data_IF_420865028962
#
_entry.id   IF_420865028962
#
_cell.length_a   1.000
_cell.length_b   1.000
_cell.length_c   1.000
_cell.angle_alpha   90.00
_cell.angle_beta   90.00
_cell.angle_gamma   90.00
#
_symmetry.space_group_name_H-M   'P 1'
#
loop_
_entity.id
_entity.type
_entity.pdbx_description
1 polymer ?
#
# COMPACT_ATOMS: atom_id res chain seq x y z
N UNK A 1 5.04 -22.96 18.27
CA UNK A 1 6.32 -22.13 17.70
C UNK A 1 7.24 -22.42 17.03
N UNK A 2 7.71 -21.79 16.49
CA UNK A 2 8.68 -21.91 15.23
C UNK A 2 10.00 -21.61 15.74
N UNK A 3 11.13 -22.36 15.87
CA UNK A 3 12.85 -22.07 16.64
C UNK A 3 13.62 -21.36 15.57
N UNK A 4 13.00 -20.88 14.58
CA UNK A 4 13.45 -19.47 13.45
C UNK A 4 12.81 -18.54 12.89
N UNK A 5 13.04 -17.85 12.62
CA UNK A 5 12.11 -17.01 11.52
C UNK A 5 12.70 -15.82 11.62
N UNK A 6 12.79 -14.83 9.89
CA UNK A 6 13.23 -14.16 9.55
C UNK A 6 12.87 -12.80 9.78
N UNK A 7 13.47 -12.05 10.55
CA UNK A 7 13.01 -10.67 11.36
C UNK A 7 12.99 -10.24 10.31
N UNK A 8 11.41 -8.81 10.35
CA UNK A 8 11.37 -7.91 9.27
C UNK A 8 12.63 -7.09 9.45
N UNK A 9 12.96 -6.58 7.96
CA UNK A 9 13.57 -5.52 8.28
C UNK A 9 13.20 -4.35 8.17
N UNK A 10 13.39 -2.93 8.12
CA UNK A 10 12.57 -2.06 8.29
C UNK A 10 11.84 -1.18 7.02
N UNK A 11 10.62 -1.07 7.36
CA UNK A 11 9.65 -0.93 6.08
C UNK A 11 9.43 -2.24 5.23
N UNK A 12 9.87 -3.38 5.80
CA UNK A 12 9.59 -4.69 4.96
C UNK A 12 8.01 -5.12 5.53
N UNK A 13 7.50 -5.40 4.24
CA UNK A 13 6.32 -6.40 4.26
C UNK A 13 6.45 -7.77 4.80
N UNK A 14 5.29 -8.10 5.54
CA UNK A 14 5.64 -9.45 6.56
C UNK A 14 5.37 -10.29 5.46
N UNK A 15 4.83 -10.21 3.92
CA UNK A 15 4.80 -11.22 3.03
C UNK A 15 6.31 -11.21 2.55
N UNK A 16 7.30 -10.21 2.33
CA UNK A 16 8.31 -10.63 1.99
C UNK A 16 9.22 -11.94 3.22
N UNK A 17 9.20 -11.59 4.42
CA UNK A 17 10.06 -12.12 5.74
C UNK A 17 9.55 -13.63 5.57
N UNK A 18 8.38 -13.94 5.07
CA UNK A 18 7.72 -15.07 5.24
C UNK A 18 8.52 -15.71 3.39
N UNK A 19 8.76 -14.79 2.70
CA UNK A 19 9.53 -15.61 1.45
C UNK A 19 10.74 -16.17 2.03
N UNK A 20 11.60 -14.86 2.34
CA UNK A 20 12.94 -15.04 3.29
C UNK A 20 12.96 -16.11 4.27
N UNK A 21 11.73 -16.34 5.10
CA UNK A 21 11.81 -17.52 5.91
C UNK A 21 11.73 -19.01 5.04
N UNK A 22 10.60 -18.75 4.31
CA UNK A 22 10.58 -20.35 2.83
C UNK A 22 11.81 -20.43 2.59
N UNK A 23 12.99 -19.77 1.86
CA UNK A 23 14.09 -19.90 1.25
C UNK A 23 15.37 -20.58 2.68
N UNK A 24 15.03 -19.72 3.26
CA UNK A 24 15.79 -20.03 4.36
C UNK A 24 15.86 -21.40 5.14
N UNK A 25 14.64 -21.84 5.30
CA UNK A 25 14.09 -23.20 6.25
C UNK A 25 14.20 -24.35 4.67
N UNK A 26 14.72 -24.02 3.59
CA UNK A 26 14.99 -24.94 2.80
C UNK A 26 13.78 -26.08 2.48
N UNK A 27 12.36 -25.34 2.93
CA UNK A 27 11.28 -25.97 2.61
C UNK A 27 10.88 -26.37 0.68
N UNK A 28 10.97 -27.36 0.41
CA UNK A 28 9.80 -27.37 -1.17
C UNK A 28 9.27 -27.06 -1.28
N UNK A 29 7.85 -27.13 -0.81
CA UNK A 29 6.52 -26.37 -0.89
C UNK A 29 6.16 -25.66 -0.09
N UNK A 30 5.20 -24.24 -0.95
CA UNK A 30 4.91 -23.67 -0.14
C UNK A 30 4.14 -23.94 1.17
N UNK A 31 3.56 -24.80 0.44
CA UNK A 31 2.49 -25.41 1.48
C UNK A 31 2.65 -25.85 3.00
N UNK A 32 4.16 -26.14 3.17
CA UNK A 32 4.71 -26.87 4.28
C UNK A 32 5.34 -25.55 5.25
N UNK A 33 5.52 -24.19 4.60
CA UNK A 33 5.65 -23.51 5.16
C UNK A 33 4.60 -22.69 5.71
N UNK A 34 3.27 -22.01 4.78
CA UNK A 34 2.08 -22.05 5.41
C UNK A 34 1.59 -22.91 6.84
N UNK A 35 1.54 -24.21 6.87
CA UNK A 35 1.10 -25.17 7.71
C UNK A 35 1.99 -24.62 9.19
N UNK A 36 3.56 -24.61 8.77
CA UNK A 36 4.31 -24.11 9.63
C UNK A 36 3.87 -22.73 10.61
N UNK A 37 3.43 -21.90 10.02
CA UNK A 37 3.59 -20.50 9.96
C UNK A 37 1.82 -20.07 10.72
N UNK A 38 0.86 -21.09 9.94
CA UNK A 38 -0.55 -20.58 10.56
C UNK A 38 -1.03 -21.56 10.49
N UNK A 39 -0.75 -22.88 10.72
CA UNK A 39 -1.52 -23.96 10.96
C UNK A 39 -2.82 -24.21 9.70
N UNK A 40 -2.37 -24.27 8.64
CA UNK A 40 -3.21 -23.68 7.39
C UNK A 40 -2.38 -23.96 5.70
N UNK A 41 -2.63 -25.23 5.09
CA UNK A 41 -2.05 -25.49 4.28
C UNK A 41 -2.78 -24.17 3.08
N UNK A 42 -4.09 -24.01 3.24
CA UNK A 42 -4.65 -23.44 2.26
C UNK A 42 -4.66 -21.78 2.33
N UNK A 43 -3.94 -21.10 2.96
CA UNK A 43 -3.94 -19.60 3.12
C UNK A 43 -3.18 -19.38 1.68
N UNK A 44 -3.89 -18.56 0.79
CA UNK A 44 -3.27 -17.33 -0.08
C UNK A 44 -2.89 -16.27 0.77
N UNK A 45 -1.57 -16.34 0.38
CA UNK A 45 -0.97 -14.83 1.11
C UNK A 45 -0.80 -13.64 0.18
N UNK A 46 -1.61 -12.60 0.39
CA UNK A 46 -1.63 -11.48 0.14
C UNK A 46 0.02 -10.65 0.47
N UNK A 47 0.01 -10.05 -0.73
CA UNK A 47 1.23 -9.18 -0.95
C UNK A 47 1.45 -8.16 -0.04
N UNK A 48 0.60 -7.59 0.14
CA UNK A 48 0.28 -6.06 1.06
C UNK A 48 0.11 -6.42 2.09
N UNK A 49 -1.28 -6.74 2.74
CA UNK A 49 -1.72 -7.14 3.98
C UNK A 49 -1.28 -7.83 4.92
N UNK A 50 -1.38 -8.92 4.52
CA UNK A 50 -1.52 -10.21 5.04
C UNK A 50 -3.16 -11.00 5.80
N UNK A 51 -3.22 -12.30 6.60
CA UNK A 51 -4.29 -12.81 6.90
C UNK A 51 -3.34 -13.97 7.94
N UNK A 52 -4.50 -13.84 9.18
CA UNK A 52 -4.38 -14.79 9.73
C UNK A 52 -2.99 -14.64 10.80
N UNK A 53 -3.26 -13.11 10.63
CA UNK A 53 -1.98 -12.67 11.73
C UNK A 53 -1.82 -13.05 13.30
N UNK A 54 -2.89 -13.00 13.43
CA UNK A 54 -2.74 -13.63 15.07
C UNK A 54 -2.15 -15.29 15.16
N UNK A 55 -2.41 -16.03 14.60
CA UNK A 55 -1.93 -17.33 14.32
C UNK A 55 -0.14 -17.56 13.77
N UNK A 56 -0.32 -16.12 13.08
CA UNK A 56 1.51 -16.05 13.18
C UNK A 56 2.48 -15.61 14.05
N UNK A 57 1.63 -14.37 14.41
CA UNK A 57 2.42 -13.95 15.86
C UNK A 57 2.37 -15.01 16.96
N UNK A 58 1.46 -15.89 17.03
CA UNK A 58 1.45 -16.95 18.00
C UNK A 58 2.86 -17.67 17.86
N UNK A 59 2.93 -18.53 16.59
CA UNK A 59 3.76 -18.75 16.28
C UNK A 59 5.36 -18.47 16.43
N UNK A 60 5.11 -17.08 15.89
CA UNK A 60 6.62 -16.45 16.67
C UNK A 60 7.27 -16.47 18.02
N UNK A 61 6.24 -17.00 19.14
CA UNK A 61 6.33 -17.47 20.43
C UNK A 61 6.64 -15.32 21.42
N UNK A 62 5.32 -14.53 20.83
CA UNK A 62 5.72 -13.66 21.68
C UNK A 62 6.72 -12.54 20.81
N UNK A 63 7.62 -13.02 19.94
CA UNK A 63 8.02 -11.80 19.95
C UNK A 63 8.19 -10.99 19.08
N UNK A 64 6.65 -11.15 18.14
CA UNK A 64 5.67 -10.11 17.71
C UNK A 64 4.47 -10.53 17.91
N UNK A 65 4.08 -8.98 17.89
CA UNK A 65 2.41 -8.82 18.29
C UNK A 65 1.64 -8.42 16.86
N UNK A 66 0.34 -9.11 16.85
CA UNK A 66 -0.32 -8.88 15.78
C UNK A 66 -0.79 -7.43 15.23
N UNK A 67 -0.77 -6.49 16.44
CA UNK A 67 -0.96 -5.31 16.18
C UNK A 67 0.59 -4.55 15.65
N UNK A 68 1.73 -5.50 15.97
CA UNK A 68 3.08 -4.94 15.41
C UNK A 68 3.29 -5.00 13.63
N UNK A 69 2.97 -6.26 13.73
CA UNK A 69 2.63 -6.57 12.36
C UNK A 69 1.87 -6.12 11.60
N UNK A 70 0.93 -5.99 11.65
CA UNK A 70 0.05 -5.13 10.70
C UNK A 70 0.12 -3.57 10.81
N UNK A 71 0.83 -2.70 11.78
CA UNK A 71 1.77 -1.21 12.34
C UNK A 71 2.56 -1.05 11.09
N UNK A 72 3.70 -2.12 11.32
CA UNK A 72 4.93 -2.00 10.79
C UNK A 72 5.36 -2.62 9.12
N UNK A 73 4.54 -3.79 9.34
CA UNK A 73 4.76 -4.64 8.09
C UNK A 73 3.86 -5.29 7.10
N UNK A 74 2.90 -3.91 7.34
CA UNK A 74 1.56 -4.06 6.04
C UNK A 74 1.15 -2.98 5.42
N UNK A 75 0.79 -2.69 4.64
CA UNK A 75 0.13 -0.89 4.22
C UNK A 75 -1.09 -0.88 4.25
N UNK A 76 -1.60 -1.62 5.71
CA UNK A 76 -3.09 -1.03 6.23
C UNK A 76 -2.63 0.17 7.02
N UNK A 77 -1.73 0.61 7.29
CA UNK A 77 -1.75 2.28 7.95
C UNK A 77 -1.98 3.20 6.83
N UNK A 78 -1.41 3.43 5.89
CA UNK A 78 -1.80 4.16 5.01
C UNK A 78 -3.58 4.30 4.67
N UNK A 79 -4.08 3.44 5.09
CA UNK A 79 -5.66 3.21 4.74
C UNK A 79 -6.08 3.64 6.03
N UNK A 80 -5.79 3.43 6.94
CA UNK A 80 -6.80 3.37 8.45
C UNK A 80 -7.25 4.75 8.05
N UNK A 81 -6.65 5.92 7.95
CA UNK A 81 -7.59 7.44 8.88
C UNK A 81 -8.22 7.50 8.17
N UNK A 82 -8.42 7.05 6.73
CA UNK A 82 -10.16 7.44 5.83
C UNK A 82 -10.97 6.26 5.89
N UNK A 83 -10.99 5.30 7.00
CA UNK A 83 -12.05 4.46 7.00
C UNK A 83 -12.28 4.73 8.30
N UNK A 84 -13.90 4.22 8.19
CA UNK A 84 -14.71 4.63 9.32
C UNK A 84 -14.37 3.77 10.44
N UNK A 85 -14.88 4.07 11.60
CA UNK A 85 -14.40 2.88 13.04
C UNK A 85 -15.44 1.70 12.86
N UNK A 86 -16.18 1.57 11.96
CA UNK A 86 -16.87 0.31 11.44
C UNK A 86 -16.08 -0.92 10.92
N UNK A 87 -15.90 0.50 9.74
CA UNK A 87 -14.88 -0.75 8.48
C UNK A 87 -13.87 -0.91 9.06
N UNK A 88 -12.80 0.02 9.98
CA UNK A 88 -11.79 -0.23 10.05
C UNK A 88 -11.63 -1.36 11.20
N UNK A 89 -12.57 -1.53 12.33
CA UNK A 89 -12.38 -2.89 12.68
C UNK A 89 -12.90 -4.23 12.31
N UNK A 90 -13.96 -4.07 11.20
CA UNK A 90 -14.33 -4.78 9.88
C UNK A 90 -12.86 -5.97 9.52
N UNK A 91 -12.13 -4.66 8.89
CA UNK A 91 -10.72 -5.12 8.13
C UNK A 91 -9.76 -5.66 9.05
N UNK A 92 -9.33 -5.20 10.68
CA UNK A 92 -8.65 -5.45 11.60
C UNK A 92 -9.14 -7.00 12.16
N UNK A 93 -10.04 -7.30 12.12
CA UNK A 93 -10.50 -8.49 12.52
C UNK A 93 -10.30 -9.64 11.62
N UNK A 94 -10.36 -8.99 10.32
CA UNK A 94 -10.41 -10.12 8.83
C UNK A 94 -8.94 -10.07 8.56
N UNK A 95 -7.76 -9.21 9.11
CA UNK A 95 -6.71 -9.50 8.99
C UNK A 95 -6.02 -10.39 9.67
N UNK A 96 -6.70 -10.01 11.11
CA UNK A 96 -6.03 -11.09 12.24
C UNK A 96 -6.55 -12.53 12.40
N UNK A 97 -7.69 -13.17 11.79
CA UNK A 97 -8.56 -14.31 11.88
C UNK A 97 -8.90 -14.52 10.95
N UNK A 98 -9.44 -13.61 10.08
CA UNK A 98 -9.96 -14.27 8.69
C UNK A 98 -9.10 -14.36 7.55
N UNK A 99 -9.45 -15.07 6.56
CA UNK A 99 -8.98 -15.88 5.20
C UNK A 99 -8.09 -14.93 4.42
N UNK A 100 -8.59 -13.46 4.52
CA UNK A 100 -8.33 -12.65 3.65
C UNK A 100 -9.24 -11.98 2.78
N UNK A 101 -10.08 -12.76 2.49
CA UNK A 101 -11.16 -12.36 0.83
C UNK A 101 -11.40 -11.01 1.57
N UNK A 102 -12.05 -10.55 0.49
CA UNK A 102 -12.74 -9.19 0.37
C UNK A 102 -11.88 -7.85 1.15
N UNK A 103 -10.63 -7.95 1.58
CA UNK A 103 -9.97 -6.75 2.46
C UNK A 103 -9.60 -6.21 1.19
N UNK A 104 -9.43 -5.88 0.39
CA UNK A 104 -8.87 -5.17 -1.04
C UNK A 104 -10.34 -4.57 -1.42
N UNK A 105 -11.17 -5.20 -1.32
CA UNK A 105 -12.87 -4.23 -1.62
C UNK A 105 -12.97 -3.66 -0.41
N UNK A 106 -12.75 -3.76 1.03
CA UNK A 106 -13.15 -2.94 1.97
C UNK A 106 -12.11 -1.74 2.73
N UNK A 107 -10.73 -2.22 1.89
CA UNK A 107 -9.93 -0.86 1.83
C UNK A 107 -10.22 0.23 0.51
N UNK A 108 -11.19 -0.20 -0.38
CA UNK A 108 -11.27 0.44 -1.50
C UNK A 108 -10.03 0.51 -2.13
N UNK A 109 -9.24 -0.19 -2.03
CA UNK A 109 -8.47 -0.64 -3.26
C UNK A 109 -9.34 -0.65 -4.78
N UNK A 110 -10.35 -1.85 -5.22
CA UNK A 110 -10.78 -2.25 -6.40
C UNK A 110 -11.76 -1.47 -6.27
N UNK A 111 -12.05 -0.68 -6.25
CA UNK A 111 -13.20 0.43 -6.71
C UNK A 111 -12.43 1.00 -7.14
N UNK A 112 -13.09 2.04 -8.82
CA UNK A 112 -12.49 2.82 -9.67
C UNK A 112 -11.15 2.53 -9.92
N UNK A 113 -10.65 1.66 -10.03
CA UNK A 113 -9.26 1.14 -10.71
C UNK A 113 -7.99 2.21 -10.74
N UNK A 114 -7.60 2.89 -9.65
CA UNK A 114 -6.92 4.51 -9.88
C UNK A 114 -5.49 3.83 -8.85
N UNK A 115 -4.21 4.24 -10.03
CA UNK A 115 -2.89 3.91 -9.73
C UNK A 115 -2.70 2.41 -9.61
N UNK A 116 -3.67 1.51 -10.01
CA UNK A 116 -3.29 0.10 -9.46
C UNK A 116 -1.95 -0.51 -9.96
N UNK A 117 -1.23 -1.16 -9.08
CA UNK A 117 -0.01 -1.98 -9.02
C UNK A 117 -0.10 -3.37 -9.11
N UNK A 118 0.05 -4.03 -10.33
CA UNK A 118 -0.01 -5.16 -10.61
C UNK A 118 1.11 -6.15 -10.43
N UNK A 119 3.02 -5.30 -10.37
CA UNK A 119 3.70 -5.96 -10.10
C UNK A 119 4.23 -5.37 -8.71
N UNK A 120 5.62 -6.49 -8.06
CA UNK A 120 6.62 -6.18 -7.13
C UNK A 120 7.00 -5.11 -7.51
N UNK A 121 7.00 -3.68 -6.73
CA UNK A 121 8.28 -2.68 -7.48
C UNK A 121 8.94 -2.64 -5.87
N UNK A 122 10.49 -2.14 -6.54
CA UNK A 122 11.44 -2.23 -5.65
C UNK A 122 12.50 -0.74 -6.68
N UNK A 123 12.80 -0.13 -5.25
CA UNK A 123 14.29 0.88 -5.43
C UNK A 123 15.17 0.43 -5.88
N UNK A 124 15.87 0.76 -7.24
CA UNK A 124 17.24 0.19 -7.08
C UNK A 124 18.51 0.59 -6.62
N UNK A 125 18.60 1.72 -6.27
CA UNK A 125 19.23 2.41 -4.34
C UNK A 125 19.19 1.44 -3.06
N UNK A 126 17.89 1.45 -3.13
CA UNK A 126 17.20 0.35 -1.91
C UNK A 126 17.98 -0.74 -2.01
N UNK A 127 17.61 -1.56 -2.91
CA UNK A 127 18.03 -3.08 -3.21
C UNK A 127 19.94 -2.65 -3.39
N UNK A 128 20.24 -2.21 -3.95
CA UNK A 128 21.67 -2.06 -3.87
C UNK A 128 22.63 -2.03 -2.34
N UNK A 129 21.72 -0.73 -1.30
CA UNK A 129 22.16 -1.07 0.37
C UNK A 129 22.03 -2.16 0.86
N UNK A 130 20.53 -2.97 0.56
CA UNK A 130 19.92 -3.78 1.61
C UNK A 130 21.30 -4.83 0.97
N UNK A 131 21.74 -5.30 -0.29
CA UNK A 131 22.77 -6.45 -0.62
C UNK A 131 23.42 -6.13 0.20
N UNK A 132 24.57 -4.91 -0.03
CA UNK A 132 25.53 -4.35 0.63
C UNK A 132 25.62 -5.00 1.86
N UNK A 133 24.40 -4.24 2.78
CA UNK A 133 24.63 -4.66 4.04
C UNK A 133 24.29 -5.60 4.95
N UNK A 134 23.06 -5.77 4.14
CA UNK A 134 22.12 -7.64 4.91
C UNK A 134 22.53 -9.16 3.53
N UNK A 135 23.03 -8.73 2.71
CA UNK A 135 23.46 -9.75 1.73
C UNK A 135 21.94 -10.30 0.61
N UNK A 136 21.13 -9.54 0.68
CA UNK A 136 19.71 -9.35 0.26
C UNK A 136 19.02 -8.79 0.69
N UNK A 137 18.45 -8.25 -0.97
CA UNK A 137 17.19 -7.07 -0.62
C UNK A 137 15.88 -7.64 -0.46
N UNK A 138 14.80 -6.57 -0.52
CA UNK A 138 13.68 -7.29 0.16
C UNK A 138 12.32 -6.24 0.01
N UNK A 139 10.80 -6.55 0.00
CA UNK A 139 9.73 -6.09 -0.62
C UNK A 139 9.31 -5.17 0.38
N UNK A 140 9.68 -3.77 -0.23
CA UNK A 140 9.32 -2.50 1.03
C UNK A 140 7.82 -2.21 0.75
N UNK A 141 7.05 -1.82 1.86
CA UNK A 141 6.03 -1.99 2.11
C UNK A 141 5.49 -0.68 1.11
N UNK A 142 6.68 0.63 1.28
CA UNK A 142 5.94 2.08 0.30
C UNK A 142 5.81 1.36 -1.03
N UNK A 143 6.99 0.90 -1.43
CA UNK A 143 7.39 0.32 -2.52
C UNK A 143 6.12 0.23 -3.33
N UNK A 144 4.86 -0.15 -2.44
CA UNK A 144 3.81 -1.08 -2.97
C UNK A 144 2.58 -0.27 -2.95
N UNK A 145 2.68 0.82 -2.48
CA UNK A 145 1.52 1.50 -2.21
C UNK A 145 1.11 2.47 -3.68
N UNK A 146 -0.07 2.40 -3.58
CA UNK A 146 -0.61 3.09 -4.86
C UNK A 146 -1.01 4.54 -5.32
N UNK A 147 -0.04 4.83 -6.43
CA UNK A 147 0.34 5.87 -6.83
C UNK A 147 1.55 6.56 -6.70
N UNK A 148 2.61 5.41 -6.05
CA UNK A 148 3.76 5.79 -5.36
C UNK A 148 4.78 5.37 -6.93
N UNK A 149 5.54 5.88 -6.97
CA UNK A 149 6.40 5.29 -8.93
C UNK A 149 7.82 6.10 -8.12
N UNK A 150 7.86 6.66 -7.16
CA UNK A 150 9.45 7.23 -6.92
C UNK A 150 9.86 6.79 -5.36
N UNK A 151 10.87 6.23 -5.03
CA UNK A 151 11.62 6.05 -3.71
C UNK A 151 11.57 7.17 -3.40
N UNK A 152 10.53 7.37 -2.03
CA UNK A 152 10.51 8.29 -0.92
C UNK A 152 12.07 8.70 -0.76
N UNK A 153 12.76 8.19 -0.16
CA UNK A 153 14.13 7.48 0.16
C UNK A 153 15.04 8.70 -0.51
N UNK A 154 15.41 7.76 -2.26
CA UNK A 154 16.47 7.63 -2.96
C UNK A 154 16.01 9.21 -3.77
N UNK A 155 14.83 9.38 -4.32
CA UNK A 155 14.05 10.07 -5.38
C UNK A 155 14.04 9.50 -6.50
N UNK A 156 14.22 8.16 -6.66
CA UNK A 156 14.26 7.16 -8.02
C UNK A 156 13.38 6.67 -7.99
N UNK A 157 13.07 6.54 -9.74
CA UNK A 157 11.80 5.84 -10.30
C UNK A 157 12.24 4.42 -9.51
N UNK A 158 11.02 3.95 -9.27
CA UNK A 158 10.80 2.28 -8.98
C UNK A 158 10.70 1.45 -10.14
N UNK A 159 11.65 0.22 -10.05
CA UNK A 159 11.72 -0.85 -10.94
C UNK A 159 10.52 -1.49 -10.89
N UNK A 160 10.14 -3.06 -11.88
CA UNK A 160 9.00 -3.62 -11.71
C UNK A 160 10.27 -5.07 -11.52
N UNK A 161 10.07 -5.45 -10.66
CA UNK A 161 9.90 -6.90 -10.70
C UNK A 161 9.69 -8.05 -11.62
N UNK A 162 10.12 -8.93 -11.98
CA UNK A 162 9.87 -9.37 -13.06
C UNK A 162 9.07 -10.34 -13.07
N UNK A 163 9.19 -11.25 -11.67
CA UNK A 163 8.37 -11.92 -11.01
C UNK A 163 7.11 -11.50 -10.27
N UNK A 164 5.46 -11.83 -10.18
CA UNK A 164 4.65 -11.36 -9.80
C UNK A 164 3.45 -12.45 -10.01
N UNK A 165 2.30 -11.84 -8.84
CA UNK A 165 1.96 -12.93 -8.11
C UNK A 165 0.68 -13.83 -9.37
N UNK A 166 0.58 -12.85 -10.53
CA UNK A 166 -0.53 -13.43 -11.56
C UNK A 166 0.67 -14.64 -12.48
N UNK A 167 1.68 -14.66 -12.59
CA UNK A 167 2.44 -15.74 -13.39
C UNK A 167 2.91 -16.80 -12.43
N UNK A 168 2.51 -16.70 -10.97
CA UNK A 168 3.16 -17.67 -10.14
C UNK A 168 2.19 -18.26 -9.62
N UNK A 169 1.68 -19.60 -8.67
CA UNK A 169 1.17 -20.40 -8.04
C UNK A 169 0.63 -19.39 -6.99
N UNK A 170 -1.34 -19.05 -6.48
CA UNK A 170 -1.36 -18.25 -5.74
C UNK A 170 -1.05 -18.29 -4.44
N UNK A 171 -0.42 -19.97 -4.13
CA UNK A 171 0.23 -19.96 -2.14
C UNK A 171 1.72 -19.61 -2.32
N UNK A 172 2.58 -19.30 -3.37
CA UNK A 172 3.92 -19.38 -4.21
C UNK A 172 4.57 -18.22 -3.60
N UNK A 173 5.73 -17.81 -2.69
CA UNK A 173 6.30 -17.00 -2.23
C UNK A 173 7.01 -16.48 -3.05
N UNK A 174 7.10 -14.94 -3.70
CA UNK A 174 8.00 -14.36 -4.47
C UNK A 174 9.08 -13.34 -3.47
N UNK A 175 10.38 -14.22 -3.66
CA UNK A 175 11.49 -12.93 -3.10
C UNK A 175 12.14 -12.60 -4.46
N UNK A 176 12.81 -11.17 -3.72
CA UNK A 176 13.22 -10.68 -4.42
C UNK A 176 14.98 -11.42 -4.34
N UNK A 177 15.33 -12.03 -5.92
CA UNK A 177 16.45 -12.56 -5.93
C UNK A 177 17.64 -10.90 -7.00
N UNK A 178 18.75 -10.89 -6.20
CA UNK A 178 19.62 -10.31 -7.01
C UNK A 178 20.05 -10.16 -8.32
N UNK A 179 20.15 -11.35 -8.92
CA UNK A 179 19.98 -11.80 -9.86
C UNK A 179 19.42 -10.99 -11.31
N UNK A 180 18.04 -11.09 -10.37
CA UNK A 180 16.78 -10.60 -11.15
C UNK A 180 16.21 -8.81 -10.89
N UNK A 181 17.23 -8.46 -10.16
CA UNK A 181 17.18 -6.91 -10.35
C UNK A 181 17.93 -6.00 -11.44
N UNK A 182 17.47 -5.54 -12.30
CA UNK A 182 18.08 -4.74 -13.00
C UNK A 182 18.02 -3.12 -13.07
N UNK A 183 19.35 -2.56 -13.06
CA UNK A 183 19.39 -1.05 -12.54
C UNK A 183 18.86 -0.11 -13.59
N UNK A 184 18.90 -0.72 -14.52
CA UNK A 184 18.78 -0.06 -16.28
C UNK A 184 16.95 0.02 -16.04
N UNK A 185 16.26 -0.44 -15.62
CA UNK A 185 14.77 -0.60 -16.17
C UNK A 185 13.78 0.38 -15.60
N UNK A 186 13.86 1.29 -15.52
CA UNK A 186 13.44 2.40 -15.11
C UNK A 186 11.30 2.83 -15.74
N UNK A 187 10.70 1.99 -15.29
CA UNK A 187 9.35 1.96 -15.79
C UNK A 187 8.54 3.26 -15.91
N UNK A 188 8.34 3.51 -17.30
CA UNK A 188 7.21 4.69 -17.71
C UNK A 188 7.16 5.80 -17.17
N UNK A 189 8.31 6.31 -16.38
CA UNK A 189 8.35 7.58 -15.27
C UNK A 189 8.07 8.80 -16.52
N UNK A 190 7.40 9.77 -15.94
CA UNK A 190 8.37 11.22 -17.12
C UNK A 190 8.66 12.03 -15.96
N UNK A 191 10.71 12.31 -16.37
CA UNK A 191 10.75 13.09 -15.04
C UNK A 191 10.25 14.67 -15.18
N UNK A 192 9.08 15.11 -16.53
CA UNK A 192 8.77 16.08 -16.50
C UNK A 192 7.93 16.43 -15.37
N UNK A 193 7.16 15.39 -14.58
CA UNK A 193 6.90 15.57 -12.87
C UNK A 193 7.16 15.14 -11.70
N UNK A 194 8.30 15.13 -12.14
CA UNK A 194 9.41 14.24 -11.32
C UNK A 194 8.93 15.07 -9.83
N UNK A 195 9.02 16.36 -9.45
CA UNK A 195 8.24 16.80 -8.41
C UNK A 195 7.04 16.44 -7.41
N UNK A 196 6.12 16.08 -8.43
CA UNK A 196 4.50 15.87 -8.27
C UNK A 196 4.75 14.34 -7.55
N UNK A 197 5.53 13.32 -8.70
CA UNK A 197 6.04 12.02 -8.05
C UNK A 197 6.59 11.87 -6.79
N UNK A 198 7.49 13.34 -6.59
CA UNK A 198 8.36 12.33 -4.83
C UNK A 198 7.23 13.54 -4.03
N UNK A 199 6.73 14.15 -4.51
CA UNK A 199 5.67 15.23 -3.67
C UNK A 199 4.62 13.64 -2.96
N UNK A 200 4.03 13.33 -3.93
CA UNK A 200 3.28 11.95 -3.34
C UNK A 200 3.61 10.65 -2.77
N UNK A 201 5.45 10.47 -3.13
CA UNK A 201 5.68 9.59 -2.14
C UNK A 201 6.10 10.16 -1.35
N UNK A 202 6.70 11.38 -0.77
CA UNK A 202 6.77 11.53 0.81
C UNK A 202 5.50 11.52 1.41
N UNK A 203 4.18 12.33 0.64
CA UNK A 203 3.02 12.37 2.11
C UNK A 203 2.46 10.96 1.96
N UNK A 204 2.92 10.00 0.70
CA UNK A 204 2.47 8.32 1.18
C UNK A 204 3.09 7.94 2.38
N UNK A 205 4.52 8.28 2.10
CA UNK A 205 5.37 7.33 3.17
C UNK A 205 5.09 7.87 4.52
N UNK A 206 4.24 9.15 4.61
CA UNK A 206 4.18 9.70 5.94
C UNK A 206 3.32 9.41 6.46
N UNK A 207 2.38 9.01 6.04
CA UNK A 207 0.83 8.37 6.43
C UNK A 207 1.00 6.81 6.83
N UNK A 208 2.15 6.25 5.38
CA UNK A 208 2.38 4.96 6.13
C UNK A 208 3.22 4.46 7.47
N UNK A 209 3.90 5.51 7.63
CA UNK A 209 4.94 5.70 8.86
C UNK A 209 4.34 5.83 10.27
N UNK A 210 3.79 6.92 10.26
CA UNK A 210 3.13 7.88 11.11
C UNK A 210 2.00 6.91 11.76
N UNK A 211 2.37 7.63 13.31
CA UNK A 211 1.00 6.71 13.99
C UNK A 211 -0.25 7.63 14.32
N UNK A 212 -1.38 7.01 13.18
CA UNK A 212 -2.46 7.91 12.58
C UNK A 212 -3.69 6.83 13.20
N UNK A 213 -3.77 6.25 14.24
CA UNK A 213 -4.43 5.22 14.52
C UNK A 213 -5.50 5.79 15.04
N UNK A 214 -5.14 7.47 15.95
CA UNK A 214 -5.99 8.13 16.60
C UNK A 214 -6.75 9.04 15.75
N UNK A 215 -6.81 8.70 14.10
CA UNK A 215 -7.33 10.23 13.36
C UNK A 215 -8.36 9.04 12.70
N UNK A 216 -9.60 9.64 13.22
CA UNK A 216 -11.02 9.15 12.72
C UNK A 216 -11.01 9.90 10.96
N UNK A 217 -12.01 9.07 10.45
CA UNK A 217 -12.35 9.65 9.29
C UNK A 217 -13.14 10.93 8.96
N UNK A 218 -14.03 10.91 10.35
CA UNK A 218 -14.75 12.01 10.60
C UNK A 218 -13.80 13.50 10.44
N UNK A 219 -12.84 13.00 11.35
CA UNK A 219 -11.73 14.74 11.84
C UNK A 219 -11.09 14.68 10.30
N UNK A 220 -10.88 13.55 9.43
CA UNK A 220 -10.04 14.17 8.30
C UNK A 220 -11.04 14.68 7.39
N UNK A 221 -12.35 14.39 6.82
CA UNK A 221 -13.69 14.91 6.23
C UNK A 221 -13.58 16.48 7.01
N UNK A 222 -13.52 16.71 8.27
CA UNK A 222 -14.15 18.02 8.57
C UNK A 222 -12.66 18.99 8.65
N UNK A 223 -11.36 18.35 8.63
CA UNK A 223 -10.27 19.06 8.19
C UNK A 223 -10.38 19.55 6.45
N UNK A 224 -11.04 18.66 6.18
CA UNK A 224 -11.38 18.98 4.08
C UNK A 224 -12.28 20.08 4.04
N UNK A 225 -13.30 20.02 4.94
CA UNK A 225 -14.71 21.00 4.32
C UNK A 225 -14.02 22.50 4.85
N UNK A 226 -13.30 22.60 6.25
CA UNK A 226 -12.38 23.59 6.52
C UNK A 226 -11.73 24.34 5.38
N UNK A 227 -10.75 23.61 4.87
CA UNK A 227 -9.99 23.76 4.06
C UNK A 227 -10.58 24.11 2.12
N UNK A 228 -11.80 23.50 2.20
CA UNK A 228 -12.16 24.12 0.70
C UNK A 228 -13.31 25.15 1.28
N UNK A 229 -13.91 25.79 2.35
CA UNK A 229 -14.77 26.97 2.79
C UNK A 229 -13.09 27.55 3.05
N UNK A 230 -12.21 27.66 3.31
CA UNK A 230 -11.10 28.85 3.67
C UNK A 230 -10.23 29.09 2.06
N UNK A 231 -10.68 28.21 1.44
CA UNK A 231 -10.62 28.21 0.30
C UNK A 231 -11.51 29.56 -0.61
N UNK A 232 -12.44 29.56 -0.41
CA UNK A 232 -13.83 29.80 -1.59
C UNK A 232 -14.22 29.27 -2.43
N UNK A 233 -14.25 27.57 -1.70
CA UNK A 233 -14.60 26.30 -2.76
C UNK A 233 -15.90 25.87 -2.29
N UNK A 234 -16.62 26.68 -1.66
CA UNK A 234 -18.22 26.35 -1.14
C UNK A 234 -19.09 27.44 -1.45
N UNK A 235 -20.36 27.29 -1.80
CA UNK A 235 -21.26 28.87 -1.21
C UNK A 235 -21.62 28.41 0.22
N UNK A 236 -22.77 29.94 0.26
CA UNK A 236 -22.66 30.26 1.43
C UNK A 236 -23.69 29.05 1.88
N UNK A 237 -24.32 27.97 1.37
CA UNK A 237 -24.93 27.09 2.31
C UNK A 237 -24.14 25.58 2.32
N UNK A 238 -22.94 26.04 2.28
CA UNK A 238 -21.54 24.86 2.81
C UNK A 238 -21.38 23.68 1.34
N UNK A 239 -22.14 24.06 0.57
CA UNK A 239 -22.31 23.08 -0.96
C UNK A 239 -20.73 23.12 -1.73
N UNK A 240 -20.65 22.48 -2.18
CA UNK A 240 -18.78 22.38 -2.84
C UNK A 240 -19.05 23.00 -4.51
N UNK A 241 -18.43 24.00 -4.97
CA UNK A 241 -17.71 24.20 -5.96
C UNK A 241 -17.41 23.50 -7.17
N UNK A 242 -18.47 22.49 -7.31
CA UNK A 242 -17.46 21.53 -8.37
C UNK A 242 -16.42 21.71 -9.45
N UNK A 243 -16.71 22.65 -9.97
CA UNK A 243 -16.52 23.03 -11.28
C UNK A 243 -14.93 23.53 -10.60
N UNK A 244 -15.31 24.88 -10.07
CA UNK A 244 -14.32 25.42 -9.30
C UNK A 244 -13.17 24.74 -8.51
N UNK A 245 -13.33 23.68 -7.99
CA UNK A 245 -12.57 22.34 -6.93
C UNK A 245 -11.82 21.68 -8.50
N UNK A 246 -12.90 21.30 -9.35
CA UNK A 246 -12.08 20.94 -10.44
C UNK A 246 -11.03 21.28 -11.24
N UNK A 247 -11.13 22.87 -11.61
CA UNK A 247 -10.43 23.80 -12.27
C UNK A 247 -8.47 23.98 -11.30
N UNK A 248 -9.28 24.00 -9.87
CA UNK A 248 -8.27 24.53 -9.42
C UNK A 248 -7.21 22.58 -9.37
N UNK A 249 -7.90 22.04 -9.01
CA UNK A 249 -7.37 20.67 -9.01
C UNK A 249 -6.78 20.37 -10.50
N UNK A 250 -6.95 20.37 -11.45
CA UNK A 250 -6.50 20.62 -12.74
C UNK A 250 -5.55 21.51 -12.64
N UNK A 251 -5.12 22.73 -12.77
CA UNK A 251 -4.27 23.60 -12.32
C UNK A 251 -3.38 23.63 -11.48
N UNK A 252 -3.69 22.70 -10.48
CA UNK A 252 -2.45 22.45 -9.51
C UNK A 252 -1.87 21.01 -10.01
N UNK A 253 -1.81 20.19 -10.63
CA UNK A 253 -1.67 18.54 -11.08
C UNK A 253 -1.45 18.71 -12.98
N UNK A 254 -2.35 19.15 -13.55
CA UNK A 254 -2.35 18.90 -14.92
C UNK A 254 -2.93 17.84 -15.39
N UNK A 255 -3.97 17.75 -16.26
CA UNK A 255 -4.45 16.62 -16.91
C UNK A 255 -3.86 15.23 -17.19
N UNK A 256 -2.47 15.71 -18.06
CA UNK A 256 -1.52 14.92 -18.62
C UNK A 256 -0.84 14.00 -17.25
N UNK A 257 -0.59 14.31 -16.40
CA UNK A 257 0.02 13.96 -14.75
C UNK A 257 -0.94 13.00 -14.62
N UNK A 258 -2.36 13.53 -14.34
CA UNK A 258 -3.30 12.72 -13.80
C UNK A 258 -3.34 11.62 -14.10
N UNK A 259 -3.57 11.86 -15.81
CA UNK A 259 -3.61 10.32 -16.79
C UNK A 259 -2.44 9.25 -16.60
N UNK A 260 -0.95 10.21 -16.26
CA UNK A 260 -0.22 9.00 -16.19
C UNK A 260 0.02 8.39 -15.07
N UNK A 261 -0.76 8.86 -14.07
CA UNK A 261 -1.13 8.24 -12.69
C UNK A 261 -2.57 7.68 -12.65
N UNK A 262 -3.34 7.27 -13.85
CA UNK A 262 -4.21 6.57 -13.86
C UNK A 262 -5.02 7.03 -12.60
N UNK A 263 -5.68 8.84 -12.66
CA UNK A 263 -6.61 9.09 -11.86
C UNK A 263 -7.43 10.14 -12.95
N UNK A 264 -7.13 10.07 -14.32
CA UNK A 264 -8.42 11.11 -15.14
C UNK A 264 -9.51 11.11 -14.34
N UNK A 265 -9.97 12.46 -14.41
CA UNK A 265 -11.33 12.75 -14.55
C UNK A 265 -11.77 13.09 -15.90
N UNK A 266 -12.93 12.70 -16.58
CA UNK A 266 -12.91 12.87 -17.88
C UNK A 266 -13.97 13.78 -18.04
N UNK A 267 -15.16 13.82 -16.69
CA UNK A 267 -16.34 14.69 -16.65
C UNK A 267 -16.34 15.30 -15.42
N UNK A 268 -16.14 16.94 -15.02
CA UNK A 268 -16.29 17.08 -13.74
C UNK A 268 -18.21 16.77 -12.95
N UNK A 269 -18.67 17.13 -14.33
CA UNK A 269 -20.44 17.01 -13.40
C UNK A 269 -20.93 15.70 -13.15
N UNK A 270 -19.91 14.40 -13.86
CA UNK A 270 -20.46 13.27 -13.46
C UNK A 270 -19.71 12.45 -12.31
N UNK A 271 -19.83 11.84 -12.13
CA UNK A 271 -19.77 10.76 -10.65
C UNK A 271 -17.90 10.52 -10.84
N UNK A 272 -16.82 10.65 -9.89
CA UNK A 272 -15.92 10.59 -10.10
C UNK A 272 -14.91 10.64 -9.05
N UNK A 273 -13.83 10.14 -8.84
CA UNK A 273 -13.51 10.09 -7.10
C UNK A 273 -13.44 11.24 -6.37
N UNK A 274 -12.74 12.54 -6.86
CA UNK A 274 -12.74 13.58 -6.51
C UNK A 274 -14.00 14.60 -5.93
N UNK A 275 -14.94 13.99 -6.66
CA UNK A 275 -16.54 14.37 -6.07
C UNK A 275 -17.07 13.75 -4.98
N UNK A 276 -16.35 12.56 -4.63
CA UNK A 276 -16.91 11.30 -3.85
C UNK A 276 -16.35 11.48 -2.61
N UNK A 277 -14.65 11.92 -2.61
CA UNK A 277 -13.84 12.47 -2.09
C UNK A 277 -14.64 13.91 -0.97
N UNK A 278 -15.34 14.45 -1.91
CA UNK A 278 -15.90 15.94 -0.69
C UNK A 278 -17.04 15.96 -1.03
N UNK A 279 -17.91 15.30 -1.35
CA UNK A 279 -19.05 14.73 -1.08
C UNK A 279 -19.46 14.14 0.15
N UNK A 280 -18.76 13.63 0.39
CA UNK A 280 -19.09 13.47 1.43
C UNK A 280 -19.17 11.83 1.86
N UNK A 281 -19.62 11.69 0.77
CA UNK A 281 -19.40 10.57 1.49
C UNK A 281 -18.50 9.63 1.27
N UNK A 282 -17.81 10.10 1.46
CA UNK A 282 -16.69 9.27 1.14
C UNK A 282 -17.16 7.79 1.62
N UNK A 283 -18.06 7.61 1.18
CA UNK A 283 -17.45 6.23 1.23
C UNK A 283 -16.60 5.69 0.86
N UNK A 284 -15.75 6.01 -0.29
CA UNK A 284 -14.97 5.70 -1.01
C UNK A 284 -13.61 6.65 -1.38
N UNK A 285 -12.78 6.47 -0.61
CA UNK A 285 -11.44 7.20 -0.71
C UNK A 285 -10.36 6.40 -1.65
N UNK A 286 -10.24 6.05 -2.48
CA UNK A 286 -9.54 5.35 -3.65
C UNK A 286 -8.13 5.56 -2.88
#
# INVERSE_FOLDING_TARGET
MVHFFTDPYKDELIYSAIGRYHYYTGNVDCKDTLEELFNKRTIIPSLEIGSNIDTLAEKLGGRYTSDGILRKNTIFPYYEPFLSDKRKRSIIEEIKHGDGRGIYTKLGMVAGSICLKKHIYYCPSCSKEEIYKYGEAYIHREHQLQGVFICSHHGVALNKYPLNKSNSSRIEFIRLDSKLLDDNKTDGFDSKYYDKYLMISKYAYYLLSSDLSCVSKEKVLNKYKNLLYEKGLTTASKRIKQQQLYDEFIGVYGKKFIETIQCQIDNYNEYNWLRVITXXXXXYIP
#
